data_IF_884878622243
#
_entry.id   IF_884878622243
#
_cell.length_a   1.000
_cell.length_b   1.000
_cell.length_c   1.000
_cell.angle_alpha   90.00
_cell.angle_beta   90.00
_cell.angle_gamma   90.00
#
_symmetry.space_group_name_H-M   'P 1'
#
loop_
_entity.id
_entity.type
_entity.pdbx_description
1 polymer ?
#
# COMPACT_ATOMS: atom_id res chain seq x y z
N UNK A 1 19.24 -1.58 -72.59
CA UNK A 1 20.02 -2.69 -71.40
C UNK A 1 20.48 -1.27 -70.18
N UNK A 2 19.30 -1.37 -69.36
CA UNK A 2 19.55 -0.26 -67.96
C UNK A 2 19.84 -1.31 -66.93
N UNK A 3 21.07 -1.33 -66.29
CA UNK A 3 21.22 -1.95 -65.02
C UNK A 3 20.70 -1.95 -63.76
N UNK A 4 20.48 -3.14 -63.39
CA UNK A 4 19.91 -3.51 -62.34
C UNK A 4 20.25 -2.84 -60.73
N UNK A 5 21.44 -1.94 -60.80
CA UNK A 5 22.04 -2.08 -59.64
C UNK A 5 21.99 -0.60 -58.91
N UNK A 6 21.05 0.51 -60.01
CA UNK A 6 20.87 1.75 -59.60
C UNK A 6 19.79 2.01 -58.38
N UNK A 7 19.16 0.69 -57.59
CA UNK A 7 18.12 0.60 -56.73
C UNK A 7 18.41 0.81 -55.53
N UNK A 8 19.37 0.18 -54.73
CA UNK A 8 19.67 0.26 -53.65
C UNK A 8 20.17 1.31 -52.95
N UNK A 9 20.57 2.91 -53.43
CA UNK A 9 21.61 3.88 -52.44
C UNK A 9 20.63 5.11 -52.24
N UNK A 10 19.18 4.45 -52.26
CA UNK A 10 18.51 6.08 -51.51
C UNK A 10 17.42 5.27 -50.41
N UNK A 11 17.65 5.15 -49.09
CA UNK A 11 17.08 5.55 -48.04
C UNK A 11 17.15 6.61 -47.33
N UNK A 12 16.26 7.63 -47.64
CA UNK A 12 16.29 9.15 -46.61
C UNK A 12 16.48 8.75 -45.67
N UNK A 13 17.48 9.43 -44.57
CA UNK A 13 18.14 8.97 -43.02
C UNK A 13 16.69 10.08 -42.63
N UNK A 14 15.75 9.93 -42.47
CA UNK A 14 15.20 10.23 -41.30
C UNK A 14 13.81 9.14 -40.26
N UNK A 15 14.89 8.37 -39.91
CA UNK A 15 14.31 7.57 -38.76
C UNK A 15 14.42 7.56 -37.30
N UNK A 16 15.64 8.12 -37.09
CA UNK A 16 16.15 7.83 -36.01
C UNK A 16 15.97 8.66 -34.68
N UNK A 17 14.96 9.93 -35.07
CA UNK A 17 15.13 10.65 -33.84
C UNK A 17 13.82 10.49 -33.35
N UNK A 18 13.29 9.25 -33.87
CA UNK A 18 11.49 8.95 -32.83
C UNK A 18 12.17 7.75 -32.56
N UNK A 19 13.58 7.44 -31.80
CA UNK A 19 13.63 6.42 -30.83
C UNK A 19 14.02 6.98 -29.75
N UNK A 20 13.88 8.07 -29.85
CA UNK A 20 14.88 8.79 -28.03
C UNK A 20 13.84 9.73 -27.39
N UNK A 21 12.70 9.46 -27.15
CA UNK A 21 11.62 9.92 -26.84
C UNK A 21 11.37 8.66 -25.76
N UNK A 22 12.09 8.01 -24.98
CA UNK A 22 11.48 7.98 -24.57
C UNK A 22 10.48 8.37 -23.40
N UNK A 23 9.95 8.82 -23.22
CA UNK A 23 8.49 9.46 -22.48
C UNK A 23 8.65 8.75 -21.09
N UNK A 24 9.50 9.10 -20.09
CA UNK A 24 9.41 9.02 -19.05
C UNK A 24 7.68 9.10 -18.56
N UNK A 25 7.34 7.89 -18.58
CA UNK A 25 6.05 7.67 -17.88
C UNK A 25 6.48 8.10 -16.62
N UNK A 26 5.65 9.47 -15.74
CA UNK A 26 5.46 9.45 -14.77
C UNK A 26 4.60 8.76 -13.81
N UNK A 27 5.60 7.44 -13.25
CA UNK A 27 5.23 6.60 -12.57
C UNK A 27 4.86 7.74 -11.78
N UNK A 28 3.33 8.01 -11.14
CA UNK A 28 2.51 8.63 -10.38
C UNK A 28 2.94 7.70 -8.75
N UNK A 29 4.48 7.77 -8.27
CA UNK A 29 4.44 7.36 -7.19
C UNK A 29 4.15 8.31 -6.23
N UNK A 30 2.91 7.48 -5.84
CA UNK A 30 1.95 7.46 -4.32
C UNK A 30 3.02 7.91 -3.37
N UNK A 31 3.07 9.12 -2.59
CA UNK A 31 3.48 9.23 -1.68
C UNK A 31 3.56 8.08 -0.45
N UNK A 32 4.66 7.43 0.00
CA UNK A 32 4.52 6.75 0.95
C UNK A 32 3.87 7.16 2.42
N UNK A 33 3.34 6.34 2.47
CA UNK A 33 2.01 6.61 4.15
C UNK A 33 3.07 7.27 5.20
N UNK A 34 2.87 8.53 5.56
CA UNK A 34 2.90 9.13 6.35
C UNK A 34 2.45 8.54 7.76
N UNK A 35 3.48 7.64 8.52
CA UNK A 35 3.58 7.20 9.86
C UNK A 35 3.63 8.90 10.91
N UNK A 36 1.99 8.13 11.71
CA UNK A 36 1.11 9.56 12.56
C UNK A 36 2.06 9.02 14.09
N UNK A 37 1.49 7.49 14.30
CA UNK A 37 2.14 7.06 15.81
C UNK A 37 2.53 5.61 15.95
N UNK A 38 3.23 4.95 16.45
CA UNK A 38 3.35 3.71 16.61
C UNK A 38 3.58 3.01 17.87
N UNK A 39 3.30 1.91 18.00
CA UNK A 39 3.44 1.27 19.77
C UNK A 39 3.93 0.28 19.16
N UNK A 40 4.65 -0.29 20.48
CA UNK A 40 5.32 -1.94 20.31
C UNK A 40 4.17 -2.55 21.08
N UNK A 41 3.80 -3.74 20.50
CA UNK A 41 3.62 -4.81 21.13
C UNK A 41 3.94 -5.94 21.75
N UNK A 42 3.43 -6.38 21.92
CA UNK A 42 4.28 -7.75 23.44
C UNK A 42 4.92 -8.70 22.79
N UNK A 43 4.80 -8.76 21.94
CA UNK A 43 5.50 -9.98 20.50
C UNK A 43 6.67 -9.25 19.83
N UNK A 44 6.94 -7.45 19.95
CA UNK A 44 7.72 -7.21 19.63
C UNK A 44 7.95 -6.63 18.07
N UNK A 45 6.71 -6.90 17.94
CA UNK A 45 6.07 -6.53 16.47
C UNK A 45 5.83 -4.99 16.93
N UNK A 46 5.57 -4.00 15.60
CA UNK A 46 5.00 -2.35 15.58
C UNK A 46 3.67 -2.20 15.35
N UNK A 47 3.14 -1.86 15.75
CA UNK A 47 1.69 -1.50 15.20
C UNK A 47 2.10 0.18 14.69
N UNK A 48 1.51 0.16 13.94
CA UNK A 48 1.38 1.39 12.68
C UNK A 48 0.28 2.42 12.58
N UNK A 49 0.21 3.98 13.20
CA UNK A 49 -1.08 4.46 12.87
C UNK A 49 -0.71 5.36 11.57
N UNK A 50 -1.15 5.61 10.49
CA UNK A 50 -1.03 6.25 9.74
C UNK A 50 -2.17 6.71 8.74
N UNK A 51 -1.73 8.63 8.40
CA UNK A 51 -2.92 9.06 7.68
C UNK A 51 -3.68 7.82 6.32
N UNK A 52 -4.93 7.58 5.91
CA UNK A 52 -5.14 6.97 4.98
C UNK A 52 -6.49 7.61 4.49
N UNK A 53 -6.11 7.97 3.48
CA UNK A 53 -7.25 8.55 2.27
C UNK A 53 -8.17 7.34 1.35
N UNK A 54 -9.24 7.66 1.33
CA UNK A 54 -9.90 6.57 0.42
C UNK A 54 -11.32 7.15 -0.40
N UNK A 55 -11.63 6.34 -1.25
CA UNK A 55 -12.78 7.10 -2.22
C UNK A 55 -14.14 6.13 -1.88
N UNK A 56 -15.70 7.07 -1.20
CA UNK A 56 -16.29 6.02 -1.38
C UNK A 56 -17.27 6.63 -2.32
N UNK A 57 -17.90 5.42 -2.84
CA UNK A 57 -18.98 5.23 -3.86
C UNK A 57 -20.47 5.52 -2.88
N UNK A 58 -20.96 6.73 -3.05
CA UNK A 58 -22.69 6.93 -2.78
C UNK A 58 -23.68 6.08 -3.73
N UNK A 59 -24.29 5.12 -3.22
CA UNK A 59 -25.32 4.51 -4.05
C UNK A 59 -26.59 5.17 -3.52
N UNK A 60 -27.39 6.64 -4.14
CA UNK A 60 -28.75 6.22 -3.24
C UNK A 60 -29.76 6.97 -4.66
N UNK A 61 -30.82 6.25 -4.79
CA UNK A 61 -31.96 6.50 -5.62
C UNK A 61 -31.76 5.86 -7.25
N UNK A 62 -30.87 4.86 -7.40
CA UNK A 62 -30.46 4.46 -8.32
C UNK A 62 -29.65 4.97 -9.39
N UNK A 63 -29.06 6.51 -9.32
CA UNK A 63 -27.97 6.66 -9.43
C UNK A 63 -26.63 6.56 -9.16
N UNK A 64 -25.80 6.39 -10.03
CA UNK A 64 -24.46 6.54 -9.42
C UNK A 64 -23.63 8.21 -9.26
N UNK A 65 -23.77 8.59 -8.24
CA UNK A 65 -22.60 9.69 -7.66
C UNK A 65 -21.41 9.61 -7.61
N UNK A 66 -20.98 10.74 -8.00
CA UNK A 66 -19.46 11.24 -7.81
C UNK A 66 -19.29 10.41 -6.49
N UNK A 67 -17.97 9.79 -6.81
CA UNK A 67 -16.92 9.66 -5.80
C UNK A 67 -16.52 10.11 -5.15
N UNK A 68 -16.54 9.96 -3.38
CA UNK A 68 -16.47 10.94 -2.46
C UNK A 68 -15.25 10.78 -1.97
N UNK A 69 -14.13 11.63 -2.06
CA UNK A 69 -12.82 11.51 -1.52
C UNK A 69 -12.77 11.72 -0.10
N UNK A 70 -12.41 10.56 1.27
CA UNK A 70 -12.47 10.99 2.31
C UNK A 70 -10.92 10.68 2.79
N UNK A 71 -10.84 11.17 4.26
CA UNK A 71 -9.35 10.98 4.53
C UNK A 71 -9.92 10.43 6.25
N UNK A 72 -8.69 10.16 6.86
CA UNK A 72 -8.89 9.44 7.94
C UNK A 72 -7.83 8.78 8.37
N UNK A 73 -7.42 8.23 9.89
CA UNK A 73 -6.56 7.28 10.53
C UNK A 73 -6.99 5.62 10.54
N UNK A 74 -5.71 5.12 9.77
CA UNK A 74 -5.45 3.78 10.07
C UNK A 74 -4.82 2.88 10.46
N UNK A 75 -4.55 2.22 11.22
CA UNK A 75 -3.48 1.33 11.98
C UNK A 75 -3.26 -0.37 11.55
N UNK A 76 -2.20 -0.42 10.88
CA UNK A 76 -1.76 -1.84 11.08
C UNK A 76 -0.76 -2.58 11.76
N UNK A 77 -0.49 -3.77 12.52
CA UNK A 77 0.19 -4.55 13.08
C UNK A 77 1.23 -4.80 12.24
N UNK A 78 2.45 -4.85 12.18
CA UNK A 78 3.98 -5.59 11.42
C UNK A 78 3.99 -6.96 12.20
N UNK A 79 3.07 -7.29 12.93
CA UNK A 79 3.36 -8.55 13.59
C UNK A 79 2.16 -9.40 12.99
N UNK A 80 1.28 -8.97 12.53
CA UNK A 80 0.08 -10.62 12.48
C UNK A 80 -1.01 -9.73 11.37
N UNK A 81 -0.24 -8.46 10.64
CA UNK A 81 -0.78 -7.91 9.76
C UNK A 81 -2.40 -7.72 9.56
N UNK A 82 -2.76 -7.60 10.93
CA UNK A 82 -4.06 -7.18 11.35
C UNK A 82 -4.03 -5.84 10.85
N UNK A 83 -5.26 -5.23 10.59
CA UNK A 83 -5.19 -3.62 10.59
C UNK A 83 -6.68 -3.05 11.26
N UNK A 84 -6.79 -2.24 11.92
CA UNK A 84 -7.77 -1.70 12.40
C UNK A 84 -8.76 -0.88 10.98
N UNK A 85 -9.57 -1.30 10.84
CA UNK A 85 -10.64 -1.31 10.00
C UNK A 85 -12.26 -1.63 10.56
N UNK A 86 -12.84 0.18 11.02
CA UNK A 86 -13.94 0.10 11.24
C UNK A 86 -15.06 -0.60 11.54
N UNK A 87 -15.48 -0.81 12.73
CA UNK A 87 -16.70 -1.48 13.11
C UNK A 87 -18.18 -1.04 11.90
N UNK A 88 -18.16 -1.83 11.26
CA UNK A 88 -19.64 -2.11 10.98
C UNK A 88 -20.70 -1.58 10.07
N UNK A 89 -20.41 -0.62 9.34
CA UNK A 89 -20.86 0.04 8.06
C UNK A 89 -19.97 0.45 7.02
N UNK A 90 -18.60 -0.32 6.60
CA UNK A 90 -18.25 -0.13 4.94
C UNK A 90 -18.10 1.13 5.30
N UNK A 91 -17.62 2.36 5.63
CA UNK A 91 -17.87 3.60 5.35
C UNK A 91 -16.20 3.85 5.50
N UNK A 92 -15.64 3.08 5.93
CA UNK A 92 -14.46 3.67 7.03
C UNK A 92 -14.75 4.19 7.91
N UNK A 93 -13.59 4.64 8.83
CA UNK A 93 -13.15 5.57 10.17
C UNK A 93 -13.69 6.48 9.22
N UNK A 94 -15.09 7.14 9.51
CA UNK A 94 -14.87 8.42 8.64
C UNK A 94 -14.80 9.36 10.30
N UNK A 95 -13.72 9.98 9.75
CA UNK A 95 -13.16 11.33 10.48
C UNK A 95 -14.02 12.18 11.43
N UNK A 96 -13.57 11.62 13.33
CA UNK A 96 -12.98 12.71 13.44
C UNK A 96 -11.76 12.56 14.28
N UNK A 97 -12.19 11.27 14.69
CA UNK A 97 -11.59 11.47 16.27
C UNK A 97 -10.06 10.30 16.60
N UNK A 98 -8.80 11.01 16.14
CA UNK A 98 -7.54 10.19 16.27
C UNK A 98 -7.80 9.51 17.18
N UNK A 99 -8.20 9.68 18.49
CA UNK A 99 -8.03 9.22 19.91
C UNK A 99 -8.86 7.80 19.73
N UNK A 100 -9.95 7.34 19.19
CA UNK A 100 -10.41 6.27 18.94
C UNK A 100 -9.12 5.51 18.24
N UNK A 101 -8.88 5.68 17.07
CA UNK A 101 -7.54 5.34 16.18
C UNK A 101 -6.45 4.33 17.10
N UNK A 102 -6.34 5.72 18.23
CA UNK A 102 -4.83 5.46 18.93
C UNK A 102 -5.21 4.53 20.17
N UNK A 103 -6.63 4.08 20.55
CA UNK A 103 -6.76 3.59 21.83
C UNK A 103 -6.75 1.95 21.02
N UNK A 104 -7.98 2.00 19.73
CA UNK A 104 -7.47 0.53 19.31
C UNK A 104 -6.35 0.15 18.69
N UNK A 105 -5.57 1.03 18.42
CA UNK A 105 -4.02 0.76 18.44
C UNK A 105 -3.26 0.05 19.52
N UNK A 106 -3.20 1.05 20.24
CA UNK A 106 -2.75 0.61 22.02
C UNK A 106 -3.47 -0.21 22.51
N UNK A 107 -4.54 -0.82 22.42
CA UNK A 107 -5.34 -2.11 22.82
C UNK A 107 -5.11 -3.16 21.97
N UNK A 108 -4.63 -2.89 21.03
CA UNK A 108 -4.49 -4.08 19.82
C UNK A 108 -2.89 -4.21 20.43
N UNK A 109 -2.07 -3.10 20.66
CA UNK A 109 -0.23 -3.40 21.15
C UNK A 109 -0.65 -4.08 22.33
N UNK A 110 -1.28 -4.06 22.98
CA UNK A 110 -1.20 -4.52 24.50
C UNK A 110 -1.72 -6.18 24.21
N UNK A 111 -2.50 -6.39 23.54
CA UNK A 111 -2.35 -7.54 23.47
C UNK A 111 -1.89 -8.77 22.59
N UNK A 112 -1.70 -8.07 21.47
CA UNK A 112 -1.26 -8.46 20.71
C UNK A 112 0.51 -9.12 20.74
N UNK A 113 0.66 -10.97 20.45
CA UNK A 113 1.50 -11.56 20.93
C UNK A 113 2.38 -12.17 19.56
N UNK A 114 2.19 -11.41 18.49
CA UNK A 114 2.93 -12.50 17.43
C UNK A 114 4.62 -11.82 17.33
N UNK A 115 5.34 -13.16 17.62
CA UNK A 115 6.39 -12.87 17.34
C UNK A 115 6.71 -11.82 15.68
N UNK A 116 7.88 -11.22 15.72
CA UNK A 116 7.91 -10.78 13.92
C UNK A 116 7.76 -11.85 13.18
N UNK A 117 7.28 -11.38 12.26
CA UNK A 117 7.41 -12.14 11.02
C UNK A 117 8.57 -11.83 10.46
N UNK A 118 9.52 -13.51 10.26
CA UNK A 118 11.05 -13.03 10.20
C UNK A 118 10.72 -12.37 8.86
N UNK A 119 11.59 -11.29 8.61
CA UNK A 119 12.13 -10.55 7.25
C UNK A 119 12.31 -11.31 6.30
N UNK A 120 11.16 -11.08 5.31
CA UNK A 120 12.06 -11.81 3.96
C UNK A 120 13.31 -11.86 3.75
N UNK A 121 14.17 -10.80 4.14
CA UNK A 121 15.41 -10.72 3.99
C UNK A 121 16.53 -11.00 4.99
N UNK A 122 15.66 -11.67 6.00
CA UNK A 122 16.70 -12.09 7.05
C UNK A 122 17.63 -13.21 6.46
N UNK A 123 19.08 -13.19 6.77
CA UNK A 123 19.87 -14.41 6.15
C UNK A 123 20.01 -15.45 6.71
N UNK A 124 19.41 -15.24 8.01
CA UNK A 124 19.22 -15.94 8.96
C UNK A 124 18.14 -17.77 8.83
N UNK A 125 18.57 -18.49 8.72
CA UNK A 125 17.35 -19.42 8.57
C UNK A 125 15.86 -19.81 9.76
N UNK A 126 14.68 -19.81 9.64
CA UNK A 126 14.25 -19.80 10.25
C UNK A 126 14.22 -20.56 11.60
N UNK A 127 15.02 -21.65 11.88
CA UNK A 127 15.18 -23.33 12.35
C UNK A 127 14.78 -22.56 14.32
N UNK A 128 15.40 -21.13 13.95
CA UNK A 128 15.31 -20.86 15.71
C UNK A 128 14.36 -19.98 16.40
N UNK A 129 13.67 -19.19 15.09
CA UNK A 129 12.55 -18.21 15.76
C UNK A 129 11.23 -19.39 16.25
N UNK A 130 10.54 -18.77 17.16
CA UNK A 130 9.61 -19.17 17.90
C UNK A 130 8.47 -19.57 16.87
N UNK A 131 8.26 -20.34 16.64
CA UNK A 131 7.21 -20.93 14.86
C UNK A 131 5.46 -19.85 15.83
N UNK A 132 5.52 -19.21 15.26
CA UNK A 132 4.40 -18.17 15.60
C UNK A 132 3.14 -18.90 15.13
N UNK A 133 2.43 -19.00 16.53
CA UNK A 133 0.98 -19.59 16.72
C UNK A 133 0.09 -18.54 15.95
N UNK A 134 -0.55 -19.04 14.85
CA UNK A 134 -1.24 -18.59 14.12
C UNK A 134 -2.51 -17.73 14.72
N UNK A 135 -2.82 -17.83 15.96
CA UNK A 135 -3.82 -17.58 17.03
C UNK A 135 -3.81 -16.09 17.41
N UNK A 136 -3.91 -15.74 16.55
CA UNK A 136 -4.16 -13.88 16.85
C UNK A 136 -5.87 -13.71 16.86
N UNK A 137 -6.61 -14.19 17.63
CA UNK A 137 -8.08 -13.78 17.83
C UNK A 137 -8.35 -13.27 18.75
N UNK A 138 -8.28 -11.62 18.93
CA UNK A 138 -9.30 -10.99 19.02
C UNK A 138 -10.17 -10.75 18.91
#
# INVERSE_FOLDING_TARGET
MTSLLDRILRRPATDLENLMSTEIATVDEKPAPRILMQFLTQGGATVDLYEHAWTVHQYGGGEQREPLRRSGIQWVCQGCDQAGKDHSLGWGYVETEPHYSREAANAHAAECRPCRSPRSDSPFPPDSAPLCRKDCTS
#
